data_IF_597105450966
#
_entry.id   IF_597105450966
#
_cell.length_a   1.000
_cell.length_b   1.000
_cell.length_c   1.000
_cell.angle_alpha   90.00
_cell.angle_beta   90.00
_cell.angle_gamma   90.00
#
_symmetry.space_group_name_H-M   'P 1'
#
loop_
_entity.id
_entity.type
_entity.pdbx_description
1 polymer ?
#
# COMPACT_ATOMS: atom_id res chain seq x y z
N UNK A 1 -37.01 -24.65 25.35
CA UNK A 1 -38.20 -24.32 26.00
C UNK A 1 -39.53 -23.05 25.92
N UNK A 2 -40.52 -23.31 25.53
CA UNK A 2 -41.72 -22.72 25.38
C UNK A 2 -41.96 -21.69 26.15
N UNK A 3 -41.54 -20.93 26.65
CA UNK A 3 -41.84 -19.33 27.81
C UNK A 3 -43.51 -19.36 27.89
N UNK A 4 -43.67 -19.93 28.39
CA UNK A 4 -45.49 -19.80 29.37
C UNK A 4 -45.73 -18.19 28.99
N UNK A 5 -46.71 -18.14 28.60
CA UNK A 5 -47.65 -16.80 28.72
C UNK A 5 -47.68 -16.41 30.43
N UNK A 6 -47.23 -15.43 30.47
CA UNK A 6 -47.19 -14.50 31.87
C UNK A 6 -48.08 -14.98 32.70
N UNK A 7 -47.96 -15.31 34.02
CA UNK A 7 -48.97 -15.86 35.00
C UNK A 7 -50.21 -14.50 35.26
N UNK A 8 -49.75 -13.39 34.87
CA UNK A 8 -50.73 -12.01 34.87
C UNK A 8 -51.38 -12.01 34.07
N UNK A 9 -51.05 -12.41 32.56
CA UNK A 9 -51.78 -12.35 31.63
C UNK A 9 -52.54 -13.64 31.49
N UNK A 10 -52.55 -14.70 32.02
CA UNK A 10 -53.28 -15.90 32.55
C UNK A 10 -54.47 -15.42 33.20
N UNK A 11 -54.15 -14.91 34.48
CA UNK A 11 -55.17 -14.12 35.56
C UNK A 11 -56.02 -13.58 35.02
N UNK A 12 -55.78 -12.45 34.56
CA UNK A 12 -56.49 -11.61 33.55
C UNK A 12 -57.48 -12.37 32.78
N UNK A 13 -57.17 -13.07 31.94
CA UNK A 13 -58.36 -13.94 31.36
C UNK A 13 -58.85 -14.77 32.12
N UNK A 14 -58.37 -15.66 32.74
CA UNK A 14 -59.48 -16.61 33.57
C UNK A 14 -60.56 -15.56 34.24
N UNK A 15 -60.03 -14.46 34.70
CA UNK A 15 -61.49 -12.74 35.73
C UNK A 15 -62.07 -12.95 34.55
N UNK A 16 -61.96 -12.92 33.17
CA UNK A 16 -62.91 -11.95 32.30
C UNK A 16 -63.41 -12.44 31.59
N UNK A 17 -62.76 -14.13 31.35
CA UNK A 17 -63.30 -15.01 30.37
C UNK A 17 -63.97 -16.46 30.96
N UNK A 18 -63.21 -16.66 31.96
CA UNK A 18 -63.44 -17.95 32.97
C UNK A 18 -62.64 -18.92 32.68
N UNK A 19 -62.33 -19.97 33.66
CA UNK A 19 -60.79 -20.92 33.47
C UNK A 19 -60.91 -21.56 32.16
N UNK A 20 -61.95 -22.01 31.41
CA UNK A 20 -62.02 -23.00 30.35
C UNK A 20 -61.57 -22.53 29.15
N UNK A 21 -62.26 -21.08 28.63
CA UNK A 21 -61.94 -20.43 27.92
C UNK A 21 -60.47 -19.57 28.01
N UNK A 22 -59.75 -19.47 28.79
CA UNK A 22 -58.93 -18.71 29.52
C UNK A 22 -57.95 -19.55 28.91
N UNK A 23 -57.73 -20.80 29.51
CA UNK A 23 -56.65 -22.21 28.82
C UNK A 23 -56.91 -22.27 27.47
N UNK A 24 -57.99 -22.31 26.74
CA UNK A 24 -57.70 -22.28 25.58
C UNK A 24 -57.15 -20.72 24.54
N UNK A 25 -57.55 -19.86 24.94
CA UNK A 25 -57.23 -18.48 24.60
C UNK A 25 -55.71 -18.50 24.57
N UNK A 26 -55.24 -18.85 25.82
CA UNK A 26 -53.77 -18.84 26.43
C UNK A 26 -52.96 -19.99 25.70
N UNK A 27 -53.35 -21.29 25.12
CA UNK A 27 -52.75 -22.44 24.52
C UNK A 27 -52.67 -21.33 22.89
N UNK A 28 -53.71 -21.11 22.64
CA UNK A 28 -53.63 -20.18 20.93
C UNK A 28 -52.42 -18.87 20.84
N UNK A 29 -52.70 -18.15 21.91
CA UNK A 29 -51.24 -16.85 21.95
C UNK A 29 -49.96 -17.16 22.09
N UNK A 30 -49.80 -18.81 22.88
CA UNK A 30 -48.31 -19.43 23.19
C UNK A 30 -47.85 -20.10 21.58
N UNK A 31 -49.05 -20.70 20.95
CA UNK A 31 -48.65 -20.95 19.77
C UNK A 31 -48.36 -20.21 18.10
N UNK A 32 -48.83 -19.15 18.94
CA UNK A 32 -49.24 -18.04 18.06
C UNK A 32 -47.34 -17.04 18.33
N UNK A 33 -46.87 -17.49 19.78
CA UNK A 33 -45.41 -16.96 20.09
C UNK A 33 -44.69 -17.72 19.46
N UNK A 34 -44.58 -19.09 19.56
CA UNK A 34 -43.89 -19.74 19.47
C UNK A 34 -44.14 -19.81 17.67
N UNK A 35 -44.42 -19.61 16.83
CA UNK A 35 -44.31 -19.34 15.56
C UNK A 35 -43.83 -17.97 15.32
N UNK A 36 -44.07 -17.23 15.65
CA UNK A 36 -43.52 -15.83 15.84
C UNK A 36 -41.85 -15.74 16.03
N UNK A 37 -41.40 -16.57 17.31
CA UNK A 37 -39.78 -17.11 17.63
C UNK A 37 -39.33 -17.58 16.28
N UNK A 38 -39.92 -19.13 15.97
CA UNK A 38 -39.35 -19.77 15.09
C UNK A 38 -39.27 -18.58 13.51
N UNK A 39 -40.20 -17.69 13.23
CA UNK A 39 -39.54 -16.41 12.09
C UNK A 39 -38.85 -15.90 12.21
N UNK A 40 -38.59 -14.90 13.65
CA UNK A 40 -37.59 -14.39 14.17
C UNK A 40 -36.04 -15.03 14.39
N UNK A 41 -36.11 -16.48 14.70
CA UNK A 41 -34.84 -17.22 14.52
C UNK A 41 -34.38 -17.42 12.75
N UNK A 42 -35.56 -17.79 11.91
CA UNK A 42 -35.32 -17.47 10.57
C UNK A 42 -34.99 -16.51 9.79
N UNK A 43 -35.63 -15.08 10.04
CA UNK A 43 -34.58 -13.73 9.86
C UNK A 43 -33.69 -13.58 10.35
N UNK A 44 -33.20 -13.76 11.56
CA UNK A 44 -32.33 -13.60 12.17
C UNK A 44 -30.95 -14.16 11.22
N UNK A 45 -31.02 -15.58 10.73
CA UNK A 45 -30.00 -16.65 10.16
C UNK A 45 -30.16 -15.58 9.25
N UNK A 46 -30.76 -15.47 8.32
CA UNK A 46 -31.20 -15.05 6.51
C UNK A 46 -30.20 -13.53 6.66
N UNK A 47 -30.57 -12.96 8.27
CA UNK A 47 -30.00 -11.53 7.84
C UNK A 47 -28.34 -11.30 8.04
N UNK A 48 -28.00 -12.91 8.89
CA UNK A 48 -26.47 -13.00 9.46
C UNK A 48 -25.46 -13.74 7.96
N UNK A 49 -26.76 -14.48 7.17
CA UNK A 49 -26.19 -14.92 5.80
C UNK A 49 -25.56 -13.73 4.72
N UNK A 50 -26.86 -12.73 4.70
CA UNK A 50 -26.87 -11.71 3.77
C UNK A 50 -25.31 -10.70 3.81
N UNK A 51 -25.92 -10.47 5.48
CA UNK A 51 -24.49 -9.45 6.08
C UNK A 51 -22.72 -10.36 5.57
N UNK A 52 -22.95 -11.70 5.70
CA UNK A 52 -21.81 -12.63 5.69
C UNK A 52 -21.06 -12.42 4.23
N UNK A 53 -22.64 -12.32 3.55
CA UNK A 53 -22.38 -12.00 1.52
C UNK A 53 -22.15 -10.97 0.86
N UNK A 54 -22.33 -10.04 2.04
CA UNK A 54 -21.94 -8.81 1.31
C UNK A 54 -20.86 -8.13 2.18
N UNK A 55 -20.33 -8.66 3.11
CA UNK A 55 -18.69 -8.49 3.22
C UNK A 55 -17.81 -9.57 2.92
N UNK A 56 -18.15 -10.63 2.76
CA UNK A 56 -17.21 -11.30 1.75
C UNK A 56 -16.79 -10.67 -0.07
N UNK A 57 -17.98 -10.43 -0.35
CA UNK A 57 -17.78 -9.21 -1.67
C UNK A 57 -17.04 -7.72 -1.53
N UNK A 58 -17.37 -7.36 -0.61
CA UNK A 58 -16.54 -5.54 -0.47
C UNK A 58 -15.23 -6.02 -0.07
N UNK A 59 -15.00 -6.70 0.80
CA UNK A 59 -13.75 -6.75 1.81
C UNK A 59 -12.57 -8.15 1.17
N UNK A 60 -11.34 -7.24 0.88
CA UNK A 60 -10.42 -8.06 0.53
C UNK A 60 -9.68 -9.07 1.33
N UNK A 61 -9.76 -10.13 0.75
CA UNK A 61 -9.07 -11.20 1.63
C UNK A 61 -7.56 -11.31 2.15
N UNK A 62 -7.31 -11.78 3.33
CA UNK A 62 -5.20 -11.96 3.40
C UNK A 62 -4.86 -11.95 2.27
N UNK A 63 -5.08 -12.92 1.55
CA UNK A 63 -4.45 -13.66 0.73
C UNK A 63 -4.59 -12.19 -1.04
N UNK A 64 -5.53 -11.78 -1.05
CA UNK A 64 -5.67 -10.59 -1.60
C UNK A 64 -4.50 -9.27 -1.46
N UNK A 65 -4.61 -8.99 -0.16
CA UNK A 65 -3.35 -8.03 0.67
C UNK A 65 -1.87 -8.64 0.36
N UNK A 66 -2.06 -9.73 0.81
CA UNK A 66 -0.49 -10.09 0.10
C UNK A 66 -0.28 -10.23 -0.77
N UNK A 67 -0.68 -10.60 -2.09
CA UNK A 67 -0.74 -10.59 -3.46
C UNK A 67 -0.17 -9.07 -3.76
N UNK A 68 -1.16 -7.75 -3.45
CA UNK A 68 -0.55 -6.71 -3.36
C UNK A 68 0.76 -6.16 -3.00
N UNK A 69 0.87 -6.85 -1.71
CA UNK A 69 1.77 -6.45 -0.83
C UNK A 69 3.57 -6.83 -1.62
N UNK A 70 3.64 -8.19 -2.19
CA UNK A 70 4.43 -8.75 -3.12
C UNK A 70 4.66 -7.83 -4.29
N UNK A 71 3.46 -7.71 -4.80
CA UNK A 71 3.61 -7.13 -6.24
C UNK A 71 4.53 -5.66 -5.57
N UNK A 72 4.31 -4.87 -4.76
CA UNK A 72 4.98 -3.71 -4.55
C UNK A 72 6.46 -4.02 -3.99
N UNK A 73 6.15 -4.72 -3.26
CA UNK A 73 7.78 -5.36 -2.80
C UNK A 73 8.61 -5.39 -4.22
N UNK A 74 8.12 -6.31 -5.07
CA UNK A 74 8.86 -6.62 -6.68
C UNK A 74 8.89 -5.10 -7.18
N UNK A 75 8.00 -3.99 -7.26
CA UNK A 75 8.38 -2.48 -8.11
C UNK A 75 8.77 -1.96 -7.25
N UNK A 76 9.28 -2.02 -6.21
CA UNK A 76 10.18 -1.52 -5.31
C UNK A 76 11.72 -1.59 -5.62
N UNK A 77 11.32 -3.00 -5.71
CA UNK A 77 13.42 -3.55 -5.80
C UNK A 77 13.82 -3.70 -6.93
N UNK A 78 12.79 -3.05 -8.58
CA UNK A 78 12.48 -2.67 -9.80
C UNK A 78 13.52 -1.28 -9.65
N UNK A 79 12.63 -0.43 -9.09
CA UNK A 79 12.98 0.96 -8.88
C UNK A 79 14.22 1.20 -8.46
N UNK A 80 14.28 1.12 -7.39
CA UNK A 80 15.80 0.52 -6.81
C UNK A 80 17.02 0.30 -7.48
N UNK A 81 17.02 -1.02 -8.66
CA UNK A 81 17.67 -1.23 -9.31
C UNK A 81 17.94 -0.30 -10.83
N UNK A 82 17.04 0.07 -11.07
CA UNK A 82 17.03 1.14 -12.06
C UNK A 82 17.60 2.40 -11.79
N UNK A 83 17.40 3.18 -10.60
CA UNK A 83 18.11 4.30 -10.07
C UNK A 83 19.41 4.27 -9.70
N UNK A 84 19.70 2.93 -8.98
CA UNK A 84 21.22 2.20 -8.73
C UNK A 84 21.76 2.54 -10.30
N UNK A 85 21.38 1.99 -11.26
CA UNK A 85 22.38 1.46 -12.95
C UNK A 85 22.43 3.53 -13.30
N UNK A 86 21.18 3.95 -13.42
CA UNK A 86 20.86 5.33 -13.67
C UNK A 86 22.02 6.08 -12.57
N UNK A 87 22.13 6.57 -11.29
CA UNK A 87 23.52 6.83 -10.41
C UNK A 87 24.37 6.52 -11.00
N UNK A 88 24.61 5.29 -11.42
CA UNK A 88 26.13 4.75 -11.69
C UNK A 88 26.59 5.14 -12.85
N UNK A 89 25.17 5.10 -13.87
CA UNK A 89 25.92 5.78 -15.63
C UNK A 89 26.30 7.30 -15.51
N UNK A 90 25.53 7.96 -14.48
CA UNK A 90 25.57 9.67 -14.50
C UNK A 90 27.20 9.79 -13.99
N UNK A 91 27.48 8.88 -12.87
CA UNK A 91 28.62 9.25 -12.23
C UNK A 91 30.04 8.77 -12.81
N UNK A 92 29.64 7.71 -14.05
CA UNK A 92 30.98 6.87 -14.95
C UNK A 92 30.87 8.47 -15.61
N UNK A 93 29.91 8.61 -16.30
CA UNK A 93 30.31 9.74 -17.38
C UNK A 93 30.27 11.21 -16.87
N UNK A 94 30.49 11.71 -14.93
CA UNK A 94 31.02 12.71 -15.11
C UNK A 94 32.47 12.84 -14.33
N UNK A 95 33.06 11.38 -14.39
CA UNK A 95 34.49 10.96 -13.96
C UNK A 95 35.11 11.11 -15.29
N UNK A 96 34.06 10.27 -16.34
CA UNK A 96 35.10 10.67 -17.58
C UNK A 96 35.63 12.08 -18.22
N UNK A 97 34.13 12.84 -17.96
CA UNK A 97 33.99 14.44 -17.95
C UNK A 97 35.07 14.98 -16.98
N UNK A 98 35.51 14.89 -16.17
CA UNK A 98 36.54 15.28 -15.11
C UNK A 98 37.46 14.91 -15.87
N UNK A 99 38.06 13.73 -15.78
CA UNK A 99 39.75 13.43 -16.45
C UNK A 99 39.85 14.05 -17.88
N UNK A 100 39.26 14.04 -18.60
CA UNK A 100 39.18 15.19 -20.41
C UNK A 100 39.33 16.27 -19.77
N UNK A 101 38.76 16.88 -18.63
CA UNK A 101 39.17 18.43 -18.27
C UNK A 101 40.38 18.46 -17.16
N UNK A 102 40.84 17.51 -17.29
CA UNK A 102 41.90 17.23 -15.99
C UNK A 102 43.29 17.49 -17.27
N UNK A 103 42.59 16.52 -18.62
CA UNK A 103 43.69 16.53 -19.30
C UNK A 103 44.26 17.97 -20.65
N UNK A 104 43.37 18.31 -20.74
CA UNK A 104 42.87 19.40 -21.11
C UNK A 104 43.81 20.73 -20.49
N UNK A 105 43.54 20.89 -19.32
CA UNK A 105 43.97 21.84 -18.37
C UNK A 105 45.85 21.61 -18.47
N UNK A 106 46.20 20.45 -17.92
CA UNK A 106 47.93 19.85 -17.66
C UNK A 106 47.86 20.21 -19.44
N UNK A 107 47.51 20.15 -20.31
CA UNK A 107 48.55 20.48 -21.64
C UNK A 107 48.47 22.26 -21.93
N UNK A 108 47.18 22.82 -21.31
CA UNK A 108 46.86 24.28 -21.46
C UNK A 108 47.67 24.42 -20.65
N UNK A 109 48.51 23.90 -19.18
CA UNK A 109 49.41 24.67 -18.28
C UNK A 109 50.80 24.32 -19.03
N UNK A 110 51.29 23.01 -19.83
CA UNK A 110 52.53 22.98 -20.59
C UNK A 110 52.52 24.24 -21.63
N UNK A 111 51.04 24.62 -22.30
CA UNK A 111 51.57 25.73 -23.27
C UNK A 111 52.54 26.63 -22.78
N UNK A 112 51.39 27.18 -21.70
CA UNK A 112 51.41 28.53 -21.18
C UNK A 112 53.15 28.62 -20.60
N UNK A 113 53.45 27.65 -19.78
CA UNK A 113 55.12 27.21 -19.86
C UNK A 113 55.99 27.51 -20.94
N UNK A 114 55.74 26.80 -21.64
CA UNK A 114 56.36 26.82 -23.09
C UNK A 114 56.42 28.66 -24.05
N UNK A 115 54.97 28.98 -23.67
CA UNK A 115 54.32 30.09 -24.15
C UNK A 115 55.61 31.63 -22.98
N UNK A 116 55.56 30.93 -22.15
CA UNK A 116 56.84 32.15 -20.82
C UNK A 116 57.85 31.91 -21.05
N UNK A 117 58.12 30.79 -21.18
CA UNK A 117 59.84 30.36 -21.50
C UNK A 117 60.14 31.03 -23.04
N UNK A 118 59.59 30.87 -23.70
CA UNK A 118 60.01 31.44 -25.21
C UNK A 118 59.81 33.17 -25.00
N UNK A 119 58.97 33.65 -24.30
CA UNK A 119 59.29 35.27 -24.39
C UNK A 119 60.33 35.38 -23.86
N UNK A 120 61.02 34.52 -22.64
CA UNK A 120 62.37 34.93 -22.10
C UNK A 120 63.70 35.35 -23.54
N UNK A 121 64.11 36.82 -22.90
CA UNK A 121 64.89 37.33 -24.08
C UNK A 121 66.35 36.07 -24.16
N UNK A 122 66.69 35.44 -23.28
CA UNK A 122 67.52 34.79 -23.15
C UNK A 122 67.53 33.26 -23.35
N UNK A 123 66.37 32.97 -23.53
CA UNK A 123 65.63 31.34 -24.01
C UNK A 123 65.94 31.78 -26.11
N UNK A 124 64.91 32.77 -25.53
CA UNK A 124 65.32 33.29 -27.76
C UNK A 124 66.51 33.80 -28.48
N UNK A 125 67.52 33.76 -27.46
CA UNK A 125 68.74 33.90 -27.74
C UNK A 125 69.38 32.58 -28.06
N UNK A 126 69.39 31.97 -27.40
CA UNK A 126 69.81 30.12 -27.32
C UNK A 126 69.00 29.62 -28.67
N UNK A 127 67.64 29.74 -28.77
CA UNK A 127 67.22 29.18 -29.84
C UNK A 127 67.49 29.32 -31.05
N UNK A 128 67.78 31.23 -31.22
CA UNK A 128 68.85 31.41 -32.15
C UNK A 128 69.99 31.27 -32.79
N UNK A 129 70.66 30.64 -32.14
CA UNK A 129 72.14 30.20 -32.13
C UNK A 129 71.98 28.51 -32.63
N UNK A 130 71.00 28.00 -31.83
CA UNK A 130 70.83 26.72 -32.12
C UNK A 130 70.22 26.17 -33.80
N UNK A 131 69.51 27.08 -34.61
CA UNK A 131 69.01 27.58 -35.36
C UNK A 131 69.43 27.85 -36.66
N UNK A 132 70.63 28.62 -36.44
CA UNK A 132 71.65 29.08 -37.26
C UNK A 132 70.66 30.68 -38.48
N UNK A 133 70.03 31.17 -37.53
CA UNK A 133 68.77 32.46 -36.90
C UNK A 133 69.62 33.55 -36.68
#
# INVERSE_FOLDING_TARGET
MAQALSIEVYQYLEKKIGRDEAEKVSSVIEKGIDVIREEAKKIALEKKLEIKDELTKELASKADVLIVKNELIVEIEKVRAELRSEIESKFNSLSIKFEKLNQKFNFMIILIIIALTLMNPVVAEIIKRALNL
#
